data_IF_488606693731
#
_entry.id   IF_488606693731
#
_cell.length_a   1.000
_cell.length_b   1.000
_cell.length_c   1.000
_cell.angle_alpha   90.00
_cell.angle_beta   90.00
_cell.angle_gamma   90.00
#
_symmetry.space_group_name_H-M   'P 1'
#
loop_
_entity.id
_entity.type
_entity.pdbx_description
1 polymer ?
#
# COMPACT_ATOMS: atom_id res chain seq x y z
N UNK A 1 11.64 -2.23 -40.71
CA UNK A 1 12.67 -1.75 -39.31
C UNK A 1 12.28 -1.62 -38.21
N UNK A 2 11.72 -2.82 -37.60
CA UNK A 2 10.76 -2.38 -36.30
C UNK A 2 11.17 -2.12 -35.16
N UNK A 3 10.74 -0.56 -34.32
CA UNK A 3 11.54 0.30 -33.15
C UNK A 3 11.36 -0.74 -32.28
N UNK A 4 12.47 -1.31 -31.61
CA UNK A 4 12.33 -2.53 -30.35
C UNK A 4 11.66 -1.64 -29.13
N UNK A 5 10.39 -2.44 -29.33
CA UNK A 5 9.84 -1.76 -28.10
C UNK A 5 9.97 -1.35 -26.73
N UNK A 6 11.21 -0.42 -26.08
CA UNK A 6 11.90 0.09 -25.31
C UNK A 6 11.31 -0.46 -23.85
N UNK A 7 9.62 -0.77 -24.26
CA UNK A 7 8.21 -1.16 -22.98
C UNK A 7 8.95 -2.35 -21.94
N UNK A 8 9.40 -3.15 -22.79
CA UNK A 8 9.82 -4.81 -22.53
C UNK A 8 10.89 -4.68 -22.09
N UNK A 9 12.30 -4.06 -22.07
CA UNK A 9 13.49 -4.50 -21.46
C UNK A 9 13.54 -3.91 -19.80
N UNK A 10 13.87 -4.92 -19.34
CA UNK A 10 14.30 -5.01 -17.56
C UNK A 10 15.50 -3.88 -17.07
N UNK A 11 14.72 -2.50 -16.59
CA UNK A 11 15.39 -1.37 -16.80
C UNK A 11 16.26 -2.15 -15.23
N UNK A 12 17.92 -2.04 -15.14
CA UNK A 12 18.49 -2.18 -14.03
C UNK A 12 19.34 -0.85 -13.75
N UNK A 13 18.94 0.32 -14.11
CA UNK A 13 19.26 1.75 -14.17
C UNK A 13 19.51 2.27 -12.36
N UNK A 14 20.90 2.26 -11.73
CA UNK A 14 20.94 2.33 -10.23
C UNK A 14 21.27 1.22 -9.74
N UNK A 15 20.91 -0.17 -10.31
CA UNK A 15 21.65 -1.27 -9.54
C UNK A 15 23.25 -1.51 -9.70
N UNK A 16 23.55 -1.68 -8.01
CA UNK A 16 24.99 -2.03 -7.68
C UNK A 16 25.15 -3.42 -7.54
N UNK A 17 25.80 -4.09 -8.63
CA UNK A 17 25.67 -5.61 -8.95
C UNK A 17 26.97 -5.98 -8.12
N UNK A 18 28.06 -5.56 -7.05
CA UNK A 18 28.86 -5.55 -6.35
C UNK A 18 28.03 -6.19 -4.97
N UNK A 19 27.11 -5.62 -4.75
CA UNK A 19 26.24 -6.18 -4.12
C UNK A 19 25.40 -7.28 -4.01
N UNK A 20 25.27 -8.05 -5.09
CA UNK A 20 24.04 -8.78 -5.23
C UNK A 20 25.11 -9.85 -6.44
N UNK A 21 25.84 -10.51 -5.19
CA UNK A 21 27.13 -11.77 -5.99
C UNK A 21 26.33 -12.55 -6.34
N UNK A 22 25.44 -13.28 -5.71
CA UNK A 22 24.97 -14.29 -5.96
C UNK A 22 23.61 -14.34 -7.26
N UNK A 23 23.37 -12.82 -7.18
CA UNK A 23 22.01 -13.31 -8.88
C UNK A 23 22.67 -12.64 -9.69
N UNK A 24 22.30 -12.71 -10.59
CA UNK A 24 22.48 -12.17 -11.89
C UNK A 24 21.05 -11.74 -12.87
N UNK A 25 21.37 -10.89 -13.99
CA UNK A 25 20.45 -10.54 -14.59
C UNK A 25 19.54 -11.99 -15.41
N UNK A 26 18.12 -11.54 -15.36
CA UNK A 26 17.45 -13.04 -15.62
C UNK A 26 18.00 -13.33 -17.55
N UNK A 27 18.04 -14.66 -17.85
CA UNK A 27 18.68 -15.05 -19.10
C UNK A 27 17.59 -14.76 -20.11
N UNK A 28 16.35 -14.31 -19.91
CA UNK A 28 15.16 -14.01 -20.79
C UNK A 28 14.59 -12.65 -20.61
N UNK A 29 14.24 -11.73 -21.25
CA UNK A 29 13.67 -10.88 -20.98
C UNK A 29 11.86 -11.39 -20.75
N UNK A 30 10.90 -10.39 -19.90
CA UNK A 30 9.48 -11.30 -20.03
C UNK A 30 9.00 -11.08 -20.59
N UNK A 31 8.61 -11.93 -21.60
CA UNK A 31 7.52 -11.88 -22.82
C UNK A 31 6.05 -11.15 -22.13
N UNK A 32 5.75 -10.92 -21.28
CA UNK A 32 4.43 -10.38 -21.06
C UNK A 32 4.56 -9.14 -20.55
N UNK A 33 3.27 -8.39 -20.69
CA UNK A 33 3.08 -7.00 -19.78
C UNK A 33 3.97 -6.40 -18.57
N UNK A 34 4.85 -5.77 -18.17
CA UNK A 34 5.74 -6.09 -16.99
C UNK A 34 4.72 -5.38 -15.70
N UNK A 35 4.51 -5.98 -15.01
CA UNK A 35 4.01 -5.74 -13.26
C UNK A 35 3.99 -4.38 -13.05
N UNK A 36 3.14 -3.50 -12.52
CA UNK A 36 3.32 -2.41 -11.50
C UNK A 36 4.74 -2.22 -10.76
N UNK A 37 4.69 -3.59 -10.32
CA UNK A 37 6.05 -4.06 -9.21
C UNK A 37 7.53 -3.49 -9.55
N UNK A 38 7.71 -3.41 -10.96
CA UNK A 38 8.83 -3.07 -11.27
C UNK A 38 9.23 -1.67 -12.11
N UNK A 39 7.95 -0.95 -11.38
CA UNK A 39 8.33 0.55 -11.55
C UNK A 39 9.16 1.18 -10.30
N UNK A 40 9.69 -0.12 -9.05
CA UNK A 40 9.63 0.29 -7.78
C UNK A 40 10.89 -1.12 -7.23
N UNK A 41 11.54 -1.82 -8.25
CA UNK A 41 12.59 -2.70 -8.31
C UNK A 41 13.08 -3.39 -9.73
N UNK A 42 13.73 -4.48 -9.45
CA UNK A 42 14.42 -4.86 -10.13
C UNK A 42 14.40 -6.41 -10.16
N UNK A 43 13.85 -6.90 -11.35
CA UNK A 43 13.80 -8.61 -11.67
C UNK A 43 15.25 -9.00 -11.68
N UNK A 44 15.86 -10.41 -11.12
CA UNK A 44 16.91 -11.39 -10.93
C UNK A 44 17.07 -12.53 -11.09
N UNK A 45 17.75 -13.46 -11.42
CA UNK A 45 17.91 -14.24 -11.36
C UNK A 45 18.85 -14.87 -10.10
N UNK A 46 18.67 -16.45 -9.91
CA UNK A 46 19.80 -16.55 -9.01
C UNK A 46 21.17 -17.34 -10.42
N UNK A 47 22.53 -16.94 -9.66
CA UNK A 47 23.65 -17.41 -10.76
C UNK A 47 23.66 -18.59 -10.52
N UNK A 48 23.00 -19.63 -9.27
CA UNK A 48 23.25 -21.14 -9.62
C UNK A 48 22.19 -21.78 -9.93
N UNK A 49 20.99 -20.89 -10.48
CA UNK A 49 20.02 -21.70 -10.73
C UNK A 49 18.93 -20.38 -11.73
N UNK A 50 19.39 -19.80 -12.82
CA UNK A 50 18.85 -18.91 -13.24
C UNK A 50 17.07 -19.25 -13.72
N UNK A 51 16.58 -20.30 -13.61
CA UNK A 51 15.05 -20.01 -13.41
C UNK A 51 14.33 -19.84 -12.49
N UNK A 52 15.39 -19.02 -11.20
CA UNK A 52 14.92 -18.89 -9.91
C UNK A 52 14.98 -17.86 -9.79
N UNK A 53 13.10 -16.76 -9.89
CA UNK A 53 13.31 -15.18 -10.32
C UNK A 53 13.13 -14.75 -8.81
N UNK A 54 13.85 -13.54 -8.82
CA UNK A 54 13.79 -12.90 -7.58
C UNK A 54 13.47 -11.29 -7.95
N UNK A 55 12.68 -10.58 -6.93
CA UNK A 55 12.79 -9.31 -7.06
C UNK A 55 13.51 -8.79 -5.87
N UNK A 56 14.24 -7.16 -6.38
CA UNK A 56 15.31 -6.49 -5.47
C UNK A 56 13.93 -5.34 -5.62
N UNK A 57 13.76 -4.85 -4.23
CA UNK A 57 13.45 -3.58 -4.08
C UNK A 57 14.60 -2.30 -3.89
N UNK A 58 14.03 -1.51 -5.05
CA UNK A 58 15.08 -0.03 -5.19
C UNK A 58 15.52 0.31 -4.30
N UNK A 59 14.39 1.04 -3.33
CA UNK A 59 14.38 1.65 -2.49
C UNK A 59 15.26 1.23 -1.15
N UNK A 60 15.35 -0.06 -0.82
CA UNK A 60 15.72 -0.92 0.34
C UNK A 60 17.36 -1.46 -0.78
N UNK A 61 17.36 -1.59 -1.83
CA UNK A 61 18.59 -1.62 -2.25
C UNK A 61 19.23 -0.41 -2.27
N UNK A 62 18.94 0.51 -2.46
CA UNK A 62 20.00 2.32 -2.48
C UNK A 62 20.31 2.64 -0.75
N UNK A 63 19.58 1.64 0.50
CA UNK A 63 19.87 2.48 1.52
C UNK A 63 19.63 1.07 2.01
N UNK A 64 20.90 0.26 1.49
CA UNK A 64 21.76 -1.04 1.81
C UNK A 64 21.16 -1.85 2.87
N UNK A 65 19.75 -2.16 2.58
CA UNK A 65 18.73 -3.30 3.73
C UNK A 65 18.08 -4.10 2.42
N UNK A 66 18.92 -4.48 1.44
CA UNK A 66 18.85 -5.48 0.16
C UNK A 66 18.07 -6.55 0.60
N UNK A 67 16.96 -6.89 0.63
CA UNK A 67 16.15 -8.19 0.54
C UNK A 67 15.70 -8.68 -0.68
N UNK A 68 16.14 -9.88 -0.64
CA UNK A 68 15.65 -10.36 -2.51
C UNK A 68 13.74 -11.16 -1.65
N UNK A 69 13.21 -11.10 -2.63
CA UNK A 69 11.37 -11.96 -2.12
C UNK A 69 10.77 -12.17 -3.00
N UNK A 70 10.20 -13.08 -3.16
CA UNK A 70 9.52 -13.91 -4.08
C UNK A 70 7.99 -13.09 -4.11
N UNK A 71 7.55 -12.46 -2.89
CA UNK A 71 6.29 -12.20 -3.08
C UNK A 71 6.44 -10.83 -3.43
N UNK A 72 6.83 -10.18 -4.66
CA UNK A 72 7.55 -8.45 -4.69
C UNK A 72 5.84 -7.65 -4.00
N UNK A 73 4.81 -7.72 -4.60
CA UNK A 73 3.62 -7.22 -4.68
C UNK A 73 3.39 -6.73 -3.18
N UNK A 74 3.25 -8.06 -2.54
CA UNK A 74 2.82 -7.99 -0.84
C UNK A 74 4.06 -7.25 -0.15
N UNK A 75 5.31 -7.43 -0.79
CA UNK A 75 6.23 -6.58 -0.07
C UNK A 75 6.42 -5.25 -0.12
N UNK A 76 6.11 -4.29 -1.23
CA UNK A 76 5.77 -3.38 -1.46
C UNK A 76 4.80 -2.58 -0.75
N UNK A 77 4.02 -3.51 -1.15
CA UNK A 77 2.33 -2.43 -0.03
C UNK A 77 2.67 -2.92 1.41
N UNK A 78 3.32 -3.06 2.21
CA UNK A 78 3.50 -3.31 3.44
C UNK A 78 3.61 -1.52 3.75
N UNK A 79 3.42 -1.87 4.92
CA UNK A 79 3.48 -0.17 5.62
C UNK A 79 4.78 -0.12 6.52
N UNK A 80 5.86 0.49 5.18
CA UNK A 80 7.19 0.70 5.61
C UNK A 80 7.85 1.68 5.05
N UNK A 81 9.18 2.04 5.82
CA UNK A 81 9.39 3.61 5.09
C UNK A 81 9.91 3.10 3.33
N UNK A 82 9.68 4.16 2.59
CA UNK A 82 9.78 3.89 0.67
C UNK A 82 9.06 2.42 0.17
N UNK A 83 7.93 1.77 0.66
CA UNK A 83 7.27 1.20 0.38
C UNK A 83 5.62 1.86 0.57
N UNK A 84 4.47 0.94 0.45
CA UNK A 84 3.23 1.63 0.13
C UNK A 84 3.03 1.77 -0.92
N UNK A 85 3.60 1.17 -1.87
CA UNK A 85 3.04 1.37 -3.28
C UNK A 85 1.69 0.26 -3.77
N UNK A 86 0.82 0.86 -4.11
CA UNK A 86 -0.34 -0.01 -4.74
C UNK A 86 -0.12 0.35 -6.35
N UNK A 87 -0.99 -0.72 -7.01
CA UNK A 87 -1.24 -0.99 -8.86
C UNK A 87 -1.77 0.39 -8.91
N UNK A 88 -2.45 0.54 -8.50
CA UNK A 88 -3.21 2.30 -8.65
C UNK A 88 -2.25 3.29 -8.71
N UNK A 89 -0.69 3.38 -8.25
CA UNK A 89 -0.21 4.24 -7.36
C UNK A 89 -0.85 5.30 -6.35
N UNK A 90 -1.82 5.19 -5.40
CA UNK A 90 -2.26 5.77 -4.42
C UNK A 90 -1.69 5.11 -3.52
N UNK A 91 -0.53 6.33 -2.40
CA UNK A 91 -0.38 6.05 -1.46
C UNK A 91 -1.44 5.65 -0.58
N UNK A 92 -1.28 4.35 0.47
CA UNK A 92 -1.91 4.56 1.07
C UNK A 92 -2.06 5.68 2.35
N UNK A 93 -2.68 6.26 2.83
CA UNK A 93 -2.98 7.51 3.74
C UNK A 93 -2.34 7.15 4.38
N UNK A 94 -1.30 8.94 4.56
CA UNK A 94 -0.23 8.54 5.98
C UNK A 94 -0.76 8.99 6.80
N UNK A 95 -1.07 8.18 7.79
CA UNK A 95 -1.47 8.64 9.18
C UNK A 95 -0.74 9.44 9.84
N UNK A 96 -1.27 10.10 10.86
CA UNK A 96 -0.28 11.60 11.69
C UNK A 96 0.86 10.57 12.34
N UNK A 97 1.86 11.31 12.22
CA UNK A 97 2.79 10.92 13.47
C UNK A 97 2.37 10.39 15.01
N UNK A 98 2.12 9.36 14.90
CA UNK A 98 1.70 8.55 16.34
C UNK A 98 0.16 7.45 16.49
N UNK A 99 -0.23 8.02 14.78
CA UNK A 99 -1.43 6.90 14.78
C UNK A 99 -0.46 6.07 14.03
N UNK A 100 -1.80 4.56 14.37
CA UNK A 100 -1.42 3.14 13.75
C UNK A 100 -2.54 2.88 13.82
N UNK A 101 -3.26 1.78 12.28
CA UNK A 101 -3.81 1.21 12.27
C UNK A 101 -4.31 0.46 13.32
N UNK A 102 -5.71 -0.37 13.73
CA UNK A 102 -5.43 -1.68 14.22
C UNK A 102 -4.57 -2.55 13.42
N UNK A 103 -4.50 -2.93 12.42
CA UNK A 103 -3.80 -3.71 11.31
C UNK A 103 -2.52 -3.81 11.42
N UNK A 104 -2.14 -2.43 11.83
CA UNK A 104 -0.27 -1.62 12.24
C UNK A 104 0.02 -2.25 13.02
N UNK A 105 -1.02 -2.31 14.87
CA UNK A 105 -0.80 -3.02 15.53
C UNK A 105 -0.52 -4.04 15.93
N UNK A 106 -1.58 -4.68 15.17
CA UNK A 106 -1.25 -6.32 14.94
C UNK A 106 -0.05 -6.71 14.40
N UNK A 107 0.37 -6.16 13.22
CA UNK A 107 1.51 -6.63 12.60
C UNK A 107 2.54 -6.13 13.37
N UNK A 108 2.55 -5.36 14.35
CA UNK A 108 4.02 -5.07 15.26
C UNK A 108 4.05 -5.71 16.28
N UNK A 109 3.04 -6.83 16.43
CA UNK A 109 3.15 -7.87 17.70
C UNK A 109 2.35 -7.72 18.23
N UNK A 110 1.48 -6.29 18.68
CA UNK A 110 0.98 -6.21 19.90
C UNK A 110 -0.41 -6.95 19.56
N UNK A 111 -0.75 -7.73 20.55
CA UNK A 111 -2.35 -8.88 20.37
C UNK A 111 -3.50 -7.63 21.21
N UNK A 112 -3.94 -7.44 20.15
CA UNK A 112 -5.41 -6.64 20.69
C UNK A 112 -6.83 -7.87 21.15
N UNK A 113 -6.97 -7.59 22.33
CA UNK A 113 -8.12 -8.55 22.81
C UNK A 113 -9.17 -8.84 21.59
N UNK A 114 -9.39 -9.90 21.69
CA UNK A 114 -10.85 -10.02 20.26
C UNK A 114 -11.98 -8.99 20.72
N UNK A 115 -12.32 -8.84 22.11
CA UNK A 115 -13.39 -8.62 22.23
C UNK A 115 -13.31 -6.63 21.99
N UNK A 116 -12.45 -6.23 21.86
CA UNK A 116 -12.05 -5.00 21.76
C UNK A 116 -11.74 -4.82 20.02
N UNK A 117 -11.39 -5.71 19.57
CA UNK A 117 -11.14 -5.83 18.14
C UNK A 117 -12.64 -6.00 17.54
N UNK A 118 -13.53 -6.82 17.85
CA UNK A 118 -14.94 -6.78 17.51
C UNK A 118 -16.21 -6.01 17.87
N UNK A 119 -15.40 -4.31 18.58
CA UNK A 119 -16.06 -3.48 18.68
C UNK A 119 -15.84 -2.59 17.76
N UNK A 120 -14.24 -2.53 17.87
CA UNK A 120 -13.59 -1.36 16.87
C UNK A 120 -13.49 -1.77 15.28
N UNK A 121 -13.46 -3.17 15.19
CA UNK A 121 -12.69 -3.43 14.14
C UNK A 121 -13.49 -3.61 12.33
N UNK A 122 -14.59 -3.03 12.80
CA UNK A 122 -16.26 -3.21 11.99
C UNK A 122 -16.54 -1.93 11.25
N UNK A 123 -16.29 -0.80 11.58
CA UNK A 123 -16.91 0.32 11.10
C UNK A 123 -17.80 -0.05 9.81
N UNK A 124 -19.28 -0.08 10.21
CA UNK A 124 -19.78 -0.64 8.61
C UNK A 124 -20.48 1.11 8.34
N UNK A 125 -19.43 1.46 7.17
CA UNK A 125 -19.97 2.92 6.29
C UNK A 125 -21.19 3.09 6.53
N UNK A 126 -22.10 2.10 5.68
CA UNK A 126 -23.30 1.72 4.96
C UNK A 126 -24.62 1.87 6.05
N UNK A 127 -23.98 0.79 7.43
CA UNK A 127 -24.88 1.45 8.44
C UNK A 127 -24.97 2.46 9.11
N UNK A 128 -23.45 3.39 9.13
CA UNK A 128 -23.80 4.43 9.97
C UNK A 128 -24.36 5.67 9.12
N UNK A 129 -24.17 6.14 7.45
CA UNK A 129 -25.28 6.26 6.59
C UNK A 129 -26.73 6.44 7.01
N UNK A 130 -27.05 5.13 6.56
CA UNK A 130 -28.62 4.69 7.11
C UNK A 130 -28.92 5.15 9.03
N UNK A 131 -27.91 4.80 9.73
CA UNK A 131 -28.53 5.54 11.12
C UNK A 131 -28.50 6.88 11.10
N UNK A 132 -27.65 8.11 10.16
CA UNK A 132 -27.80 8.77 10.52
C UNK A 132 -28.64 9.94 9.76
N UNK A 133 -29.10 9.31 8.68
CA UNK A 133 -30.14 9.77 8.08
C UNK A 133 -31.88 9.53 8.83
N UNK A 134 -31.52 8.12 9.19
CA UNK A 134 -33.05 7.43 9.87
C UNK A 134 -32.73 8.25 11.50
N UNK A 135 -31.85 9.01 11.86
CA UNK A 135 -31.73 9.91 13.17
C UNK A 135 -32.24 11.11 12.77
N UNK A 136 -32.01 11.98 11.61
CA UNK A 136 -32.54 12.70 11.00
C UNK A 136 -34.31 13.16 11.05
N UNK A 137 -34.67 11.89 10.25
CA UNK A 137 -35.65 11.32 10.00
C UNK A 137 -36.88 11.61 11.68
N UNK A 138 -36.29 10.60 12.75
CA UNK A 138 -36.97 10.29 13.57
C UNK A 138 -37.33 11.49 14.63
N UNK A 139 -36.11 12.53 14.60
CA UNK A 139 -36.23 13.30 15.21
C UNK A 139 -36.59 15.09 14.48
N UNK A 140 -37.05 14.85 13.22
CA UNK A 140 -37.83 15.74 12.71
C UNK A 140 -36.75 16.71 12.36
N UNK A 141 -35.18 16.83 11.89
CA UNK A 141 -34.00 17.56 11.80
C UNK A 141 -34.19 17.85 10.22
N UNK A 142 -33.85 18.80 10.21
CA UNK A 142 -33.84 18.99 8.43
C UNK A 142 -32.39 18.58 8.09
N UNK A 143 -31.99 18.83 6.75
CA UNK A 143 -30.75 18.19 6.21
C UNK A 143 -29.68 19.15 6.24
N UNK A 144 -29.97 20.08 6.82
CA UNK A 144 -29.09 21.45 6.93
C UNK A 144 -28.01 21.42 8.31
N UNK A 145 -28.78 20.28 9.13
CA UNK A 145 -27.84 19.84 10.14
C UNK A 145 -26.08 18.97 9.89
N UNK A 146 -26.41 18.44 8.88
CA UNK A 146 -25.30 17.38 7.87
C UNK A 146 -24.03 18.85 7.80
N UNK A 147 -24.88 20.08 7.58
CA UNK A 147 -23.61 20.71 7.33
C UNK A 147 -23.24 21.72 8.59
N UNK A 148 -23.66 21.48 9.41
CA UNK A 148 -23.68 22.16 10.79
C UNK A 148 -21.74 22.00 11.00
N UNK A 149 -21.29 23.28 11.59
CA UNK A 149 -19.76 23.22 12.21
C UNK A 149 -19.87 22.12 13.28
N UNK A 150 -20.58 21.66 14.17
CA UNK A 150 -20.41 20.77 15.16
C UNK A 150 -20.31 19.20 14.41
N UNK A 151 -21.24 19.06 13.37
CA UNK A 151 -21.33 18.01 12.90
C UNK A 151 -20.65 17.76 11.78
N UNK A 152 -19.52 18.62 11.44
CA UNK A 152 -18.08 18.70 10.38
C UNK A 152 -17.26 17.99 11.20
N UNK A 153 -17.25 18.75 12.09
CA UNK A 153 -16.10 18.61 13.54
C UNK A 153 -16.34 17.10 14.05
N UNK A 154 -17.53 17.00 14.39
CA UNK A 154 -17.79 15.28 14.43
C UNK A 154 -17.22 14.47 13.62
N UNK A 155 -17.49 14.60 12.43
CA UNK A 155 -16.78 13.56 11.42
C UNK A 155 -15.27 13.98 10.86
N UNK A 156 -14.98 14.61 11.18
CA UNK A 156 -13.65 15.41 10.63
C UNK A 156 -12.56 14.94 11.97
N UNK A 157 -13.23 14.37 13.12
CA UNK A 157 -12.39 14.01 14.21
C UNK A 157 -12.71 12.12 14.19
N UNK A 158 -13.35 11.76 13.36
CA UNK A 158 -14.25 10.34 13.00
C UNK A 158 -13.27 9.98 11.30
N UNK A 159 -13.33 10.86 10.89
CA UNK A 159 -12.50 10.66 9.49
C UNK A 159 -12.05 11.58 9.24
N UNK A 160 -10.61 11.53 9.01
CA UNK A 160 -9.57 13.03 8.77
C UNK A 160 -9.61 13.01 7.10
N UNK A 161 -9.62 11.97 6.59
CA UNK A 161 -10.37 11.79 4.86
C UNK A 161 -10.82 12.33 4.34
N UNK A 162 -11.92 12.70 5.20
CA UNK A 162 -13.53 12.90 4.84
C UNK A 162 -13.75 14.60 4.25
N UNK A 163 -12.73 15.11 4.56
CA UNK A 163 -12.82 16.63 4.05
C UNK A 163 -12.66 16.88 2.75
N UNK A 164 -11.94 16.22 2.18
CA UNK A 164 -11.68 16.08 0.75
C UNK A 164 -13.23 15.58 -0.13
N UNK A 165 -13.97 15.52 0.11
CA UNK A 165 -15.56 15.28 0.04
C UNK A 165 -16.36 15.66 0.33
N UNK A 166 -16.30 16.64 1.08
CA UNK A 166 -17.47 17.55 1.73
C UNK A 166 -17.29 18.78 1.41
#
# INVERSE_FOLDING_TARGET
DEDFDERFEDNFDGIDWKRLLEFMKPLRTQKHKKSWIYRHGYQVCLRSNPDRIYFICRYCHQHKVTLSTSTAAAYLQANQRGHNHTPSGVLKSHLLPGQKTLAGLTMNGIIIPQDMGNVIGNFNIQAFRLAAVSWLVKNNHPLREFKTPAFKALIKVANLEALNTL
#
